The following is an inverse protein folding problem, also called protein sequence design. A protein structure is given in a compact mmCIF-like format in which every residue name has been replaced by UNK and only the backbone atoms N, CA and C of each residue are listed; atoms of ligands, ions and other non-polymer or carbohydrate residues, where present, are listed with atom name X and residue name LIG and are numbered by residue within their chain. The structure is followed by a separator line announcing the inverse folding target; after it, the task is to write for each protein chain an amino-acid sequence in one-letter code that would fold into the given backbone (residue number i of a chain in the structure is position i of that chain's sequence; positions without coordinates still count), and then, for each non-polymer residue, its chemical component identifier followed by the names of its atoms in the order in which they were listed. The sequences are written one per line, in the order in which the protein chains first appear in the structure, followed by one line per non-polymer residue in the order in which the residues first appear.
data_IF_515413542527
#
_entry.id   IF_515413542527
#
_cell.length_a   1.000
_cell.length_b   1.000
_cell.length_c   1.000
_cell.angle_alpha   90.00
_cell.angle_beta   90.00
_cell.angle_gamma   90.00
#
_symmetry.space_group_name_H-M   'P 1'
#
loop_
_entity.id
_entity.type
_entity.pdbx_description
1 polymer ?
#
# COMPACT_ATOMS: atom_id res chain seq x y z
N UNK A 1 12.47 -4.28 -15.81
CA UNK A 1 13.00 -5.57 -16.32
C UNK A 1 14.40 -5.45 -15.89
N UNK A 2 15.20 -4.23 -16.15
CA UNK A 2 16.43 -4.55 -16.17
C UNK A 2 16.75 -4.47 -15.02
N UNK A 3 17.66 -5.04 -14.87
CA UNK A 3 18.75 -6.08 -13.69
C UNK A 3 19.88 -5.33 -12.95
N UNK A 4 20.28 -4.38 -13.89
CA UNK A 4 21.39 -3.47 -13.58
C UNK A 4 20.89 -1.92 -13.58
N UNK A 5 20.12 -1.69 -14.16
CA UNK A 5 19.13 -0.44 -13.95
C UNK A 5 18.87 -0.54 -12.33
N UNK A 6 17.89 -1.83 -12.06
CA UNK A 6 17.52 -1.51 -10.87
C UNK A 6 18.15 -1.76 -9.87
N UNK A 7 19.13 -2.57 -9.66
CA UNK A 7 19.96 -2.77 -8.74
C UNK A 7 21.04 -1.34 -8.92
N UNK A 8 20.99 -0.63 -9.58
CA UNK A 8 21.89 0.74 -9.75
C UNK A 8 20.99 2.17 -8.71
N UNK A 9 19.98 2.05 -9.52
CA UNK A 9 18.72 2.70 -8.54
C UNK A 9 18.78 2.43 -7.19
N UNK A 10 18.39 1.12 -6.96
CA UNK A 10 18.65 0.43 -5.67
C UNK A 10 19.54 0.51 -4.58
N UNK A 11 20.73 0.31 -4.68
CA UNK A 11 21.56 -0.50 -4.28
C UNK A 11 22.70 0.39 -4.32
N UNK A 12 22.67 1.14 -5.92
CA UNK A 12 23.54 2.39 -5.96
C UNK A 12 24.93 1.65 -6.28
N UNK A 13 25.84 2.21 -6.61
CA UNK A 13 27.46 1.63 -6.96
C UNK A 13 27.90 0.89 -6.66
N UNK A 14 28.40 0.10 -7.28
CA UNK A 14 29.24 -1.32 -6.57
C UNK A 14 30.70 -0.52 -6.48
N UNK A 15 31.53 -1.30 -5.27
CA UNK A 15 32.31 -0.57 -4.73
C UNK A 15 32.20 0.88 -4.04
N UNK A 16 31.30 2.02 -3.94
CA UNK A 16 30.80 2.79 -3.61
C UNK A 16 30.09 2.62 -1.90
N UNK A 17 29.07 2.04 -3.28
CA UNK A 17 27.78 2.09 -1.68
C UNK A 17 27.63 0.57 -1.52
N UNK A 18 27.75 -0.80 -1.90
CA UNK A 18 27.84 -2.08 -1.85
C UNK A 18 29.22 -2.37 -2.37
N UNK A 19 29.63 -3.55 -2.06
CA UNK A 19 30.66 -4.88 -2.53
C UNK A 19 29.63 -6.29 -2.64
N UNK A 20 30.06 -6.95 -4.32
CA UNK A 20 29.49 -7.97 -3.67
C UNK A 20 30.13 -9.35 -3.14
N UNK A 21 29.93 -10.11 -3.05
CA UNK A 21 30.22 -11.28 -2.25
C UNK A 21 30.88 -12.49 -3.36
N UNK A 22 31.57 -13.58 -2.89
CA UNK A 22 31.67 -14.30 -3.94
C UNK A 22 30.29 -15.67 -4.10
N UNK A 23 29.20 -15.25 -3.29
CA UNK A 23 28.34 -16.05 -4.00
C UNK A 23 27.36 -15.30 -4.31
N UNK A 24 27.80 -13.62 -5.22
CA UNK A 24 26.93 -13.09 -5.67
C UNK A 24 25.66 -12.11 -4.79
N UNK A 25 25.61 -12.34 -3.73
CA UNK A 25 25.16 -11.49 -2.12
C UNK A 25 26.09 -10.40 -2.23
N UNK A 26 24.86 -9.06 -1.73
CA UNK A 26 25.69 -7.79 -1.17
C UNK A 26 25.81 -7.44 0.21
N UNK A 27 26.53 -6.59 0.43
CA UNK A 27 26.69 -5.87 1.94
C UNK A 27 27.02 -4.74 1.44
N UNK A 28 26.06 -3.66 1.79
CA UNK A 28 26.64 -2.47 2.15
C UNK A 28 27.50 -1.92 2.61
N UNK A 29 27.99 -0.81 2.38
CA UNK A 29 29.05 0.31 2.96
C UNK A 29 28.42 1.43 3.13
N UNK A 30 29.35 1.97 4.29
CA UNK A 30 28.61 2.89 5.06
C UNK A 30 28.15 3.96 4.23
N UNK A 31 28.72 4.61 3.06
CA UNK A 31 28.04 5.12 1.90
C UNK A 31 26.02 4.87 1.60
N UNK A 32 26.03 3.86 1.35
CA UNK A 32 24.56 3.65 1.18
C UNK A 32 23.59 4.10 2.45
N UNK A 33 24.05 3.99 3.68
CA UNK A 33 23.30 4.05 4.78
C UNK A 33 22.82 5.34 4.68
N UNK A 34 24.47 6.20 4.47
CA UNK A 34 24.78 7.31 5.56
C UNK A 34 24.20 8.52 4.14
N UNK A 35 24.08 8.51 2.84
CA UNK A 35 24.20 9.47 1.63
C UNK A 35 23.11 8.76 0.63
N UNK A 36 23.03 7.76 0.85
CA UNK A 36 22.39 7.49 -0.73
C UNK A 36 21.13 6.26 -0.57
N UNK A 37 20.13 6.08 0.92
CA UNK A 37 19.01 5.49 0.53
C UNK A 37 17.98 5.83 -0.62
N UNK A 38 17.31 4.52 -0.91
CA UNK A 38 16.19 4.84 -1.81
C UNK A 38 15.17 3.97 -1.29
N UNK A 39 13.24 4.49 -1.66
CA UNK A 39 12.67 3.60 -1.28
C UNK A 39 12.19 2.36 -2.15
N UNK A 40 12.99 1.42 -1.50
CA UNK A 40 13.11 0.26 -2.75
C UNK A 40 11.27 -0.29 -3.05
N UNK A 41 10.49 -0.10 -2.35
CA UNK A 41 9.11 -0.59 -2.35
C UNK A 41 8.06 0.50 -3.11
N UNK A 42 8.64 1.49 -3.20
CA UNK A 42 8.31 2.43 -4.67
C UNK A 42 9.33 2.06 -5.52
N UNK A 43 9.79 0.97 -6.19
CA UNK A 43 11.07 0.58 -7.40
C UNK A 43 10.72 -0.05 -7.62
N UNK A 44 9.75 -0.64 -9.12
CA UNK A 44 9.84 -1.35 -9.91
C UNK A 44 9.77 -3.09 -9.40
N UNK A 45 10.08 -3.96 -9.83
CA UNK A 45 10.29 -4.89 -9.68
C UNK A 45 11.33 -5.41 -8.68
N UNK A 46 11.02 -5.99 -7.55
CA UNK A 46 12.07 -6.95 -6.01
C UNK A 46 12.38 -8.08 -6.63
N UNK A 47 11.54 -8.67 -7.55
CA UNK A 47 12.42 -10.10 -7.92
C UNK A 47 14.06 -10.13 -8.56
N UNK A 48 14.30 -8.92 -9.15
CA UNK A 48 15.34 -8.99 -10.00
C UNK A 48 16.34 -8.25 -9.22
N UNK A 49 16.40 -8.00 -8.07
CA UNK A 49 17.27 -7.09 -6.67
C UNK A 49 18.13 -8.43 -6.21
N UNK A 50 19.63 -8.07 -6.27
CA UNK A 50 20.32 -8.93 -5.73
C UNK A 50 19.99 -9.22 -4.20
N UNK A 51 20.48 -10.31 -3.61
CA UNK A 51 19.95 -10.14 -2.31
C UNK A 51 21.39 -9.92 -0.98
N UNK A 52 20.70 -9.48 0.16
CA UNK A 52 21.70 -9.10 1.18
C UNK A 52 22.19 -10.55 1.69
N UNK A 53 23.95 -10.23 2.26
CA UNK A 53 24.69 -11.44 2.59
C UNK A 53 23.40 -12.38 3.57
N UNK A 54 22.23 -11.61 4.77
CA UNK A 54 21.67 -12.09 5.61
C UNK A 54 20.83 -12.92 5.09
N UNK A 55 20.05 -12.87 3.94
CA UNK A 55 19.11 -13.30 3.37
C UNK A 55 19.08 -14.32 2.73
N UNK A 56 17.95 -15.50 2.76
CA UNK A 56 18.14 -16.62 2.25
C UNK A 56 18.12 -16.88 0.76
N UNK A 57 18.31 -17.80 -0.21
CA UNK A 57 19.20 -17.57 -1.40
C UNK A 57 18.11 -17.54 -2.48
N UNK A 58 16.78 -18.62 -1.46
CA UNK A 58 15.88 -19.08 -2.14
C UNK A 58 14.36 -17.54 -1.97
N UNK A 59 14.80 -16.02 -1.08
CA UNK A 59 13.79 -15.55 -0.98
C UNK A 59 12.84 -15.03 -2.25
N UNK A 60 12.88 -14.76 -3.15
CA UNK A 60 12.03 -14.69 -4.14
C UNK A 60 11.33 -15.61 -4.94
N UNK A 61 11.98 -17.33 -4.39
CA UNK A 61 11.18 -17.83 -4.87
C UNK A 61 9.96 -18.23 -4.06
N UNK A 62 10.79 -18.25 -2.67
CA UNK A 62 9.27 -18.07 -1.28
C UNK A 62 8.34 -17.13 -1.92
N UNK A 63 8.22 -15.88 -1.83
CA UNK A 63 7.89 -14.69 -1.64
C UNK A 63 6.56 -15.13 -3.72
N UNK A 64 7.21 -15.36 -4.27
CA UNK A 64 6.29 -16.18 -5.63
C UNK A 64 5.56 -16.75 -5.08
N UNK A 65 5.55 -18.17 -4.13
CA UNK A 65 5.14 -18.87 -4.00
C UNK A 65 4.27 -18.45 -2.64
N UNK A 66 4.72 -17.57 -1.95
CA UNK A 66 3.49 -17.05 -1.01
C UNK A 66 2.26 -15.74 -2.22
N UNK A 67 2.49 -15.11 -3.06
CA UNK A 67 2.04 -14.66 -3.58
C UNK A 67 1.07 -15.52 -4.30
N UNK A 68 1.67 -16.35 -5.35
CA UNK A 68 0.42 -17.74 -6.12
C UNK A 68 -0.64 -18.04 -4.99
N UNK A 69 -0.50 -18.22 -3.90
CA UNK A 69 -1.35 -18.62 -2.79
C UNK A 69 -1.90 -17.60 -2.04
N UNK A 70 -1.93 -16.58 -2.39
CA UNK A 70 -2.75 -15.68 -2.29
C UNK A 70 -3.66 -15.46 -2.72
N UNK A 71 -5.02 -15.28 -1.58
CA UNK A 71 -7.09 -15.01 -2.11
C UNK A 71 -6.68 -13.71 -2.38
N UNK A 72 -7.25 -13.18 -3.70
CA UNK A 72 -7.67 -12.30 -4.49
C UNK A 72 -9.21 -11.85 -3.33
N UNK A 73 -8.88 -10.46 -3.29
CA UNK A 73 -10.04 -9.72 -2.70
C UNK A 73 -11.68 -10.07 -3.17
N UNK A 74 -12.55 -10.06 -2.83
CA UNK A 74 -13.93 -10.50 -4.02
C UNK A 74 -14.23 -9.09 -4.24
N UNK A 75 -13.42 -8.07 -3.83
CA UNK A 75 -13.71 -6.37 -4.60
C UNK A 75 -12.27 -6.11 -5.28
N UNK A 76 -11.47 -7.08 -5.68
CA UNK A 76 -10.08 -6.52 -6.57
C UNK A 76 -10.69 -6.38 -7.70
N UNK A 77 -9.97 -4.91 -8.00
CA UNK A 77 -10.70 -4.51 -9.24
C UNK A 77 -11.79 -3.48 -9.59
N UNK A 78 -12.86 -3.26 -8.57
CA UNK A 78 -13.62 -3.01 -8.13
C UNK A 78 -13.55 -1.45 -7.89
N UNK A 79 -14.15 -0.22 -8.72
CA UNK A 79 -13.96 1.23 -8.51
C UNK A 79 -15.10 1.76 -8.71
N UNK A 80 -15.42 2.32 -7.59
CA UNK A 80 -16.41 3.41 -7.09
C UNK A 80 -16.43 5.01 -8.09
N UNK A 81 -17.38 4.92 -8.59
CA UNK A 81 -17.66 5.71 -9.56
C UNK A 81 -18.57 6.92 -8.59
N UNK A 82 -17.94 7.90 -7.81
CA UNK A 82 -18.86 8.93 -7.09
C UNK A 82 -19.34 9.78 -7.69
N UNK A 83 -19.50 10.11 -9.19
CA UNK A 83 -19.96 11.33 -9.84
C UNK A 83 -21.05 11.77 -9.32
N UNK A 84 -22.13 10.49 -8.75
CA UNK A 84 -24.11 10.55 -8.15
C UNK A 84 -24.03 11.36 -7.20
N UNK A 85 -22.82 10.88 -5.95
CA UNK A 85 -22.50 11.51 -4.75
C UNK A 85 -21.52 12.12 -4.06
N UNK A 86 -20.37 13.37 -5.21
CA UNK A 86 -19.48 14.03 -5.15
C UNK A 86 -19.88 14.81 -3.83
N UNK A 87 -21.26 15.15 -4.17
CA UNK A 87 -21.56 16.54 -2.42
C UNK A 87 -21.23 15.52 -1.67
N UNK A 88 -21.97 14.70 -1.24
CA UNK A 88 -21.93 13.84 0.25
C UNK A 88 -20.44 13.61 0.15
N UNK A 89 -19.65 13.06 -0.89
CA UNK A 89 -18.53 12.72 -0.62
C UNK A 89 -17.37 13.60 -0.22
N UNK A 90 -17.50 14.82 -0.56
CA UNK A 90 -16.92 16.27 0.23
C UNK A 90 -17.34 16.34 1.75
N UNK A 91 -18.06 16.12 1.96
CA UNK A 91 -19.01 16.42 3.18
C UNK A 91 -18.46 15.26 4.14
N UNK A 92 -18.63 14.02 3.59
CA UNK A 92 -17.99 12.91 4.22
C UNK A 92 -16.40 13.44 4.57
N UNK A 93 -15.84 13.87 3.62
CA UNK A 93 -14.28 13.68 3.70
C UNK A 93 -13.92 14.84 4.58
N UNK A 94 -15.04 15.99 4.93
CA UNK A 94 -14.77 16.85 5.86
C UNK A 94 -14.76 16.13 7.49
N UNK A 95 -15.91 15.94 7.40
CA UNK A 95 -15.83 14.83 8.73
C UNK A 95 -14.77 13.90 9.24
N UNK A 96 -14.36 12.98 8.16
CA UNK A 96 -13.50 12.67 8.63
C UNK A 96 -11.88 12.84 8.79
N UNK A 97 -11.85 14.28 8.30
CA UNK A 97 -10.56 15.26 8.72
C UNK A 97 -10.65 15.53 9.98
N UNK A 98 -12.09 15.91 10.43
CA UNK A 98 -12.06 16.58 11.68
C UNK A 98 -12.34 14.83 13.01
N UNK A 99 -12.52 13.92 12.56
CA UNK A 99 -12.76 13.33 13.35
C UNK A 99 -11.19 12.25 13.89
N UNK A 100 -11.13 11.47 12.73
CA UNK A 100 -9.98 10.30 12.17
C UNK A 100 -8.38 10.90 12.97
N UNK A 101 -8.35 11.86 13.03
CA UNK A 101 -6.95 12.15 13.77
C UNK A 101 -6.70 11.20 15.00
N UNK A 102 -8.14 11.79 15.46
CA UNK A 102 -7.91 11.51 17.18
C UNK A 102 -8.11 10.29 17.17
N UNK A 103 -9.32 9.67 16.60
CA UNK A 103 -9.44 7.93 16.62
C UNK A 103 -8.42 7.25 16.47
N UNK A 104 -7.93 7.46 14.98
CA UNK A 104 -6.74 6.66 14.55
C UNK A 104 -5.40 6.92 15.50
N UNK A 105 -5.03 7.48 16.29
CA UNK A 105 -4.37 7.55 17.14
C UNK A 105 -4.01 7.28 18.36
N UNK A 106 -5.62 6.81 19.04
CA UNK A 106 -6.08 6.50 19.96
C UNK A 106 -6.31 7.68 21.27
N UNK A 107 -5.98 9.35 20.99
CA UNK A 107 -5.77 10.42 22.15
C UNK A 107 -7.17 10.98 22.02
N UNK A 108 -8.23 10.03 21.51
CA UNK A 108 -9.82 10.18 22.56
C UNK A 108 -10.16 8.96 22.74
N UNK A 109 -11.27 9.25 23.72
CA UNK A 109 -12.19 7.54 24.24
C UNK A 109 -12.92 7.03 23.03
N UNK A 110 -12.67 6.38 22.07
CA UNK A 110 -13.13 5.88 21.23
C UNK A 110 -14.44 5.84 21.22
N UNK A 111 -15.48 5.09 22.52
CA UNK A 111 -16.85 4.68 22.52
C UNK A 111 -17.37 5.85 22.17
N UNK A 112 -17.18 7.09 22.82
CA UNK A 112 -17.71 8.92 22.90
C UNK A 112 -17.51 9.23 21.74
N UNK A 113 -16.32 9.13 21.17
CA UNK A 113 -15.92 9.74 19.70
C UNK A 113 -16.49 8.85 18.37
N UNK A 114 -16.37 7.57 18.24
CA UNK A 114 -16.74 6.91 17.18
C UNK A 114 -18.72 7.13 17.39
N UNK A 115 -19.23 7.59 18.47
CA UNK A 115 -20.74 7.78 18.23
C UNK A 115 -20.80 8.93 17.51
N UNK A 116 -20.19 10.10 17.84
CA UNK A 116 -19.92 11.33 17.72
C UNK A 116 -19.49 11.63 16.21
N UNK A 117 -18.89 10.57 15.91
CA UNK A 117 -18.27 10.71 14.27
C UNK A 117 -19.43 9.76 13.37
N UNK A 118 -20.25 8.66 13.93
CA UNK A 118 -21.09 7.79 13.11
C UNK A 118 -21.97 8.95 12.74
N UNK A 119 -22.92 9.35 13.77
CA UNK A 119 -24.10 10.69 13.45
C UNK A 119 -23.80 11.97 12.63
N UNK A 120 -22.21 12.25 12.66
CA UNK A 120 -22.15 13.20 11.67
C UNK A 120 -21.42 13.03 10.26
N UNK A 121 -21.55 11.66 10.09
CA UNK A 121 -20.91 10.63 8.76
C UNK A 121 -22.54 10.93 8.38
N UNK A 122 -23.70 10.65 9.26
CA UNK A 122 -24.78 10.25 8.71
C UNK A 122 -25.53 11.30 8.11
N UNK A 123 -25.20 12.73 8.65
CA UNK A 123 -25.73 13.83 8.34
C UNK A 123 -24.97 14.47 7.09
N UNK A 124 -23.92 13.91 7.27
CA UNK A 124 -22.66 13.87 5.71
C UNK A 124 -23.62 13.42 4.97
N UNK A 125 -24.34 12.35 4.76
CA UNK A 125 -24.92 11.94 3.47
C UNK A 125 -24.42 10.66 3.19
N UNK A 126 -23.64 9.57 4.41
CA UNK A 126 -23.48 8.41 4.32
C UNK A 126 -23.76 7.74 3.98
N UNK A 127 -25.23 7.64 4.35
CA UNK A 127 -26.17 6.31 4.14
C UNK A 127 -26.96 6.63 2.28
N UNK A 128 -26.25 7.51 1.87
CA UNK A 128 -26.40 7.55 0.49
C UNK A 128 -25.62 7.38 -0.42
N UNK A 129 -23.91 7.59 -0.05
CA UNK A 129 -23.13 6.78 -0.73
C UNK A 129 -22.82 4.99 -0.77
N UNK A 130 -23.25 4.86 0.79
CA UNK A 130 -23.25 3.58 1.02
C UNK A 130 -24.39 2.95 0.05
N UNK A 131 -25.21 3.39 -0.58
CA UNK A 131 -26.00 3.14 -1.32
C UNK A 131 -25.86 2.76 -2.28
N UNK A 132 -25.34 3.73 -2.63
CA UNK A 132 -25.16 4.30 -4.22
C UNK A 132 -23.79 2.72 -4.53
N UNK A 133 -22.73 3.28 -3.49
CA UNK A 133 -21.33 2.03 -3.33
C UNK A 133 -22.04 0.38 -3.52
N UNK A 134 -22.82 0.61 -2.60
CA UNK A 134 -23.73 -1.17 -2.91
C UNK A 134 -24.17 -1.17 -4.24
N UNK A 135 -24.63 -0.26 -4.83
CA UNK A 135 -25.23 -1.40 -6.08
C UNK A 135 -24.07 -1.13 -7.03
N UNK A 136 -23.60 -0.10 -7.21
CA UNK A 136 -22.04 -0.54 -7.49
C UNK A 136 -21.52 -1.48 -7.86
N UNK A 137 -21.05 -1.88 -6.50
CA UNK A 137 -20.34 -3.38 -6.43
C UNK A 137 -21.28 -4.22 -6.46
N UNK A 138 -22.57 -4.46 -6.48
CA UNK A 138 -23.37 -5.85 -6.35
C UNK A 138 -23.19 -5.37 -8.04
N UNK A 139 -23.66 -4.48 -9.24
CA UNK A 139 -23.32 -4.79 -10.50
C UNK A 139 -22.18 -4.83 -10.67
N UNK A 140 -21.30 -4.92 -10.42
CA UNK A 140 -19.77 -4.86 -10.74
C UNK A 140 -19.74 -6.61 -10.60
N UNK A 141 -20.07 -7.07 -9.11
CA UNK A 141 -20.22 -8.75 -8.62
C UNK A 141 -20.72 -9.32 -9.95
N UNK A 142 -21.96 -8.95 -10.34
CA UNK A 142 -22.65 -9.62 -11.62
C UNK A 142 -21.74 -9.51 -12.73
N UNK A 143 -21.31 -9.19 -13.40
CA UNK A 143 -20.37 -9.13 -14.41
C UNK A 143 -18.73 -9.60 -14.60
N UNK A 144 -18.65 -10.25 -13.31
CA UNK A 144 -17.14 -10.97 -12.93
C UNK A 144 -17.65 -12.38 -13.01
N UNK A 145 -19.13 -12.79 -12.87
CA UNK A 145 -19.82 -14.45 -13.76
C UNK A 145 -19.90 -14.69 -15.17
#
# INVERSE_FOLDING_TARGET
TDEYLRNLVDKGIEGTHYKELEDGKIQDLPARVERYSMPTYALGNHFILKLYEDEPVDKWDQFKAFNDKSVASPGLGFYFDSSEVRTEIASITNVCNEFAPALLTGTVDPVEYTAKFKDKLNDAGMKKVMKEMQKQYDDYRASQE
#
